data_IF_090411714365
#
_entry.id   IF_090411714365
#
_cell.length_a   1.000
_cell.length_b   1.000
_cell.length_c   1.000
_cell.angle_alpha   90.00
_cell.angle_beta   90.00
_cell.angle_gamma   90.00
#
_symmetry.space_group_name_H-M   'P 1'
#
loop_
_entity.id
_entity.type
_entity.pdbx_description
1 polymer ?
#
# COMPACT_ATOMS: atom_id res chain seq x y z
N UNK A 1 -47.56 -34.99 20.87
CA UNK A 1 -46.20 -34.13 21.21
C UNK A 1 -45.08 -33.79 20.50
N UNK A 2 -44.83 -35.16 19.65
CA UNK A 2 -43.22 -35.08 18.45
C UNK A 2 -43.67 -34.35 17.18
N UNK A 3 -45.18 -34.10 16.65
CA UNK A 3 -45.22 -33.28 15.81
C UNK A 3 -45.15 -31.60 15.56
N UNK A 4 -45.54 -31.03 16.78
CA UNK A 4 -45.38 -29.97 17.36
C UNK A 4 -43.68 -29.27 17.81
N UNK A 5 -43.15 -30.41 18.79
CA UNK A 5 -41.87 -30.32 18.58
C UNK A 5 -40.72 -30.61 17.35
N UNK A 6 -40.93 -31.13 16.61
CA UNK A 6 -40.54 -31.12 14.99
C UNK A 6 -41.06 -29.89 13.99
N UNK A 7 -42.57 -29.91 14.57
CA UNK A 7 -42.52 -27.96 13.36
C UNK A 7 -41.96 -26.60 14.01
N UNK A 8 -41.50 -26.95 15.64
CA UNK A 8 -41.19 -25.77 16.41
C UNK A 8 -39.34 -25.81 15.75
N UNK A 9 -38.61 -26.93 15.88
CA UNK A 9 -37.62 -27.35 15.63
C UNK A 9 -37.17 -26.72 14.12
N UNK A 10 -38.08 -27.34 13.18
CA UNK A 10 -37.96 -26.81 11.84
C UNK A 10 -37.97 -25.63 11.57
N UNK A 11 -38.96 -24.72 12.45
CA UNK A 11 -39.63 -23.30 11.89
C UNK A 11 -37.90 -22.30 13.19
N UNK A 12 -37.33 -23.27 13.86
CA UNK A 12 -36.06 -22.18 14.99
C UNK A 12 -35.31 -22.62 13.74
N UNK A 13 -34.79 -23.37 13.00
CA UNK A 13 -33.79 -23.43 12.20
C UNK A 13 -33.93 -23.07 10.54
N UNK A 14 -35.48 -22.59 10.41
CA UNK A 14 -35.46 -21.86 8.93
C UNK A 14 -35.59 -20.70 9.78
N UNK A 15 -35.61 -20.03 10.76
CA UNK A 15 -35.40 -18.83 11.35
C UNK A 15 -33.99 -18.45 11.37
N UNK A 16 -33.38 -19.33 11.85
CA UNK A 16 -31.97 -19.11 12.30
C UNK A 16 -31.13 -19.33 10.73
N UNK A 17 -31.43 -19.89 9.86
CA UNK A 17 -31.00 -19.56 8.46
C UNK A 17 -31.31 -18.92 7.54
N UNK A 18 -32.02 -18.22 8.09
CA UNK A 18 -32.63 -16.59 7.58
C UNK A 18 -31.83 -15.64 7.76
N UNK A 19 -31.30 -15.81 9.14
CA UNK A 19 -30.11 -14.46 9.43
C UNK A 19 -29.14 -14.68 8.37
N UNK A 20 -29.22 -13.65 7.24
CA UNK A 20 -28.44 -13.29 6.65
C UNK A 20 -27.05 -12.77 6.94
N UNK A 21 -26.30 -13.43 6.92
CA UNK A 21 -24.68 -12.53 7.43
C UNK A 21 -24.45 -12.02 6.21
N UNK A 22 -24.54 -10.59 6.64
CA UNK A 22 -24.55 -9.50 5.64
C UNK A 22 -22.84 -9.28 5.86
N UNK A 23 -21.81 -9.13 4.68
CA UNK A 23 -20.54 -8.51 5.02
C UNK A 23 -21.06 -6.65 5.53
N UNK A 24 -20.11 -5.92 6.64
CA UNK A 24 -19.91 -5.18 6.87
C UNK A 24 -20.11 -4.27 5.66
N UNK A 25 -21.33 -3.48 5.28
CA UNK A 25 -21.36 -2.44 4.46
C UNK A 25 -20.57 -1.22 4.64
N UNK A 26 -19.38 -0.67 3.46
CA UNK A 26 -18.67 0.97 3.95
C UNK A 26 -20.28 1.87 3.69
N UNK A 27 -19.88 2.52 4.63
CA UNK A 27 -20.61 3.56 5.03
C UNK A 27 -21.10 4.72 3.53
N UNK A 28 -22.09 5.05 3.66
CA UNK A 28 -22.69 6.16 2.64
C UNK A 28 -21.96 7.34 2.57
N UNK A 29 -21.40 7.97 1.97
CA UNK A 29 -21.40 9.91 2.41
C UNK A 29 -22.47 10.55 2.12
N UNK A 30 -22.92 11.51 2.73
CA UNK A 30 -24.13 12.01 2.84
C UNK A 30 -23.74 13.37 2.03
N UNK A 31 -22.52 14.10 2.14
CA UNK A 31 -22.10 15.12 1.14
C UNK A 31 -21.08 14.69 0.99
N UNK A 32 -20.11 15.03 -0.46
CA UNK A 32 -18.59 15.22 -0.78
C UNK A 32 -18.49 16.71 0.04
N UNK A 33 -17.46 16.54 0.33
CA UNK A 33 -16.41 17.92 0.37
C UNK A 33 -15.04 17.25 0.56
N UNK A 34 -14.26 18.08 -0.41
CA UNK A 34 -13.04 18.03 -1.03
C UNK A 34 -11.95 18.14 0.60
N UNK A 35 -12.13 18.35 1.21
CA UNK A 35 -11.38 18.90 2.31
C UNK A 35 -11.80 18.23 3.52
N UNK A 36 -12.46 17.73 3.62
CA UNK A 36 -12.94 16.38 4.79
C UNK A 36 -12.20 14.79 4.60
N UNK A 37 -12.13 14.28 5.27
CA UNK A 37 -11.88 12.68 5.32
C UNK A 37 -10.70 12.38 5.58
N UNK A 38 -10.06 11.29 5.49
CA UNK A 38 -8.72 10.79 5.40
C UNK A 38 -7.93 11.01 4.20
N UNK A 39 -6.98 12.02 3.92
CA UNK A 39 -6.64 12.83 3.12
C UNK A 39 -5.29 13.15 3.57
N UNK A 40 -4.63 13.55 3.18
CA UNK A 40 -3.15 13.91 3.19
C UNK A 40 -3.18 15.78 3.61
N UNK A 41 -3.30 16.36 3.42
CA UNK A 41 -3.65 17.66 3.56
C UNK A 41 -4.16 18.13 5.36
N UNK A 42 -4.75 16.88 5.65
CA UNK A 42 -5.40 16.54 6.70
C UNK A 42 -4.87 16.33 8.17
N UNK A 43 -3.30 15.71 7.73
CA UNK A 43 -2.61 15.10 8.82
C UNK A 43 -1.79 16.26 8.96
N UNK A 44 -1.03 16.39 10.04
CA UNK A 44 -0.12 17.59 10.61
C UNK A 44 1.17 16.39 11.05
N UNK A 45 2.57 16.97 10.80
CA UNK A 45 3.43 16.46 11.46
C UNK A 45 4.40 17.51 12.19
N UNK A 46 4.07 17.58 13.29
CA UNK A 46 4.60 18.81 14.08
C UNK A 46 6.11 17.90 14.31
N UNK A 47 6.67 16.92 14.27
CA UNK A 47 7.78 16.38 14.18
C UNK A 47 8.89 16.04 13.29
N UNK A 48 7.85 16.26 12.00
CA UNK A 48 8.67 15.82 10.35
C UNK A 48 9.09 18.12 10.00
N UNK A 49 10.19 17.60 8.94
CA UNK A 49 10.50 18.82 8.20
C UNK A 49 9.13 18.84 7.13
N UNK A 50 9.09 19.93 6.69
CA UNK A 50 8.50 20.11 5.39
C UNK A 50 9.42 20.03 4.46
N UNK A 51 10.95 19.78 4.13
CA UNK A 51 11.59 20.27 3.28
C UNK A 51 12.08 18.70 3.21
N UNK A 52 12.08 17.90 4.02
CA UNK A 52 12.41 16.22 3.79
C UNK A 52 11.43 15.24 3.46
N UNK A 53 10.93 15.52 2.51
CA UNK A 53 9.90 14.37 2.13
C UNK A 53 10.21 13.05 1.92
N UNK A 54 9.61 11.85 2.59
CA UNK A 54 9.99 10.12 2.13
C UNK A 54 8.70 9.26 2.61
N UNK A 55 9.31 8.98 1.26
CA UNK A 55 7.83 7.52 1.19
C UNK A 55 8.72 6.90 1.30
N UNK A 56 8.03 5.93 2.29
CA UNK A 56 8.38 4.22 1.92
C UNK A 56 7.00 3.68 1.34
N UNK A 57 7.54 2.20 0.65
CA UNK A 57 6.58 1.46 0.33
C UNK A 57 6.94 0.11 0.18
N UNK A 58 5.95 -0.64 0.97
CA UNK A 58 6.24 -1.52 1.29
C UNK A 58 5.58 -2.92 0.51
N UNK A 59 6.18 -4.21 -0.09
CA UNK A 59 5.41 -5.04 -0.69
C UNK A 59 4.60 -6.18 -0.31
N UNK A 60 4.13 -7.07 -0.96
CA UNK A 60 3.28 -8.18 -0.76
C UNK A 60 4.34 -9.31 -0.28
N UNK A 61 3.87 -9.69 0.16
CA UNK A 61 4.55 -11.53 0.80
C UNK A 61 4.56 -11.82 2.13
N UNK A 62 3.20 -12.01 2.90
CA UNK A 62 2.65 -12.29 4.03
C UNK A 62 3.72 -11.95 4.73
N UNK A 63 4.24 -13.01 6.14
CA UNK A 63 4.49 -12.43 7.36
C UNK A 63 6.20 -12.18 7.17
N UNK A 64 6.78 -12.90 5.49
CA UNK A 64 8.08 -12.27 4.99
C UNK A 64 8.32 -10.92 4.94
N UNK A 65 7.57 -10.29 4.38
CA UNK A 65 7.18 -8.69 3.84
C UNK A 65 7.02 -8.29 4.91
N UNK A 66 5.62 -8.27 5.93
CA UNK A 66 5.96 -7.72 7.49
C UNK A 66 7.18 -7.76 8.18
N UNK A 67 7.37 -9.21 8.29
CA UNK A 67 9.01 -8.77 9.20
C UNK A 67 10.43 -8.32 8.16
N UNK A 68 10.67 -8.63 7.12
CA UNK A 68 11.63 -7.26 6.40
C UNK A 68 11.07 -5.69 6.51
N UNK A 69 9.79 -5.09 6.61
CA UNK A 69 9.65 -3.77 6.69
C UNK A 69 9.56 -3.76 8.36
N UNK A 70 9.25 -4.36 9.14
CA UNK A 70 9.54 -3.51 10.33
C UNK A 70 11.33 -3.70 10.80
N UNK A 71 11.69 -4.96 10.28
CA UNK A 71 13.26 -4.51 10.15
C UNK A 71 13.39 -3.26 9.74
N UNK A 72 13.59 -2.66 8.44
CA UNK A 72 13.66 -1.33 8.10
C UNK A 72 13.35 -0.34 8.45
N UNK A 73 12.01 0.05 9.08
CA UNK A 73 11.51 0.27 10.15
C UNK A 73 12.47 1.05 11.23
N UNK A 74 12.22 -0.35 11.88
CA UNK A 74 13.53 -0.34 13.13
C UNK A 74 14.74 0.71 12.85
N UNK A 75 15.26 0.19 11.87
CA UNK A 75 16.42 0.73 11.17
C UNK A 75 16.49 2.04 11.23
N UNK A 76 15.33 2.65 10.46
CA UNK A 76 14.74 4.10 10.39
C UNK A 76 14.72 4.89 12.26
N UNK A 77 13.84 4.43 12.17
CA UNK A 77 13.55 5.02 14.15
C UNK A 77 15.18 4.95 14.92
N UNK A 78 15.66 4.21 15.01
CA UNK A 78 17.29 4.37 15.61
C UNK A 78 18.15 5.08 15.02
N UNK A 79 17.90 5.37 13.49
CA UNK A 79 19.32 7.01 12.81
C UNK A 79 18.48 7.85 13.11
N UNK A 80 19.55 8.62 13.85
CA UNK A 80 19.02 10.35 14.06
C UNK A 80 20.14 10.67 12.88
N UNK A 81 19.47 11.92 12.59
CA UNK A 81 20.10 13.04 11.41
C UNK A 81 19.99 14.04 12.07
N UNK A 82 20.68 15.16 11.21
CA UNK A 82 20.40 16.38 11.55
C UNK A 82 20.37 17.22 10.33
N UNK A 83 18.79 17.66 9.90
CA UNK A 83 18.39 18.24 8.97
C UNK A 83 18.06 19.61 9.74
N UNK A 84 18.11 20.88 9.13
CA UNK A 84 17.96 22.16 9.33
C UNK A 84 18.18 22.45 10.77
N UNK A 85 19.09 22.09 11.08
CA UNK A 85 20.09 22.47 12.45
C UNK A 85 19.24 21.75 13.64
N UNK A 86 18.32 20.53 13.38
CA UNK A 86 17.63 19.89 14.52
C UNK A 86 17.91 18.40 14.29
N UNK A 87 17.99 18.02 15.31
CA UNK A 87 18.03 16.28 15.62
C UNK A 87 17.03 15.88 15.64
N UNK A 88 16.89 14.61 14.74
CA UNK A 88 15.61 14.13 14.70
C UNK A 88 15.52 12.69 14.41
N UNK A 89 15.10 11.75 14.43
CA UNK A 89 14.84 10.13 13.98
C UNK A 89 14.36 10.50 12.50
N UNK A 90 14.80 9.30 11.34
CA UNK A 90 14.34 9.33 10.52
C UNK A 90 13.21 8.75 10.02
N UNK A 91 12.91 7.96 11.07
CA UNK A 91 11.44 7.34 10.82
C UNK A 91 10.63 8.58 11.07
N UNK A 92 10.72 9.39 11.98
CA UNK A 92 9.66 10.32 11.92
C UNK A 92 9.32 11.60 11.24
N UNK A 93 10.77 11.45 10.40
CA UNK A 93 10.65 12.12 8.82
C UNK A 93 9.41 11.73 7.26
N UNK A 94 8.67 10.33 7.61
CA UNK A 94 8.14 9.89 6.99
C UNK A 94 6.82 10.11 7.01
N UNK A 95 6.65 10.94 5.29
CA UNK A 95 5.68 11.55 5.28
C UNK A 95 4.27 10.40 4.99
N UNK A 96 4.84 9.92 3.64
CA UNK A 96 3.83 8.51 3.04
C UNK A 96 4.09 7.22 3.20
N UNK A 97 3.34 6.09 3.76
CA UNK A 97 3.56 4.96 3.47
C UNK A 97 2.83 3.64 2.96
N UNK A 98 2.96 3.21 1.94
CA UNK A 98 1.99 2.88 0.59
C UNK A 98 2.91 1.30 0.77
N UNK A 99 1.33 0.53 0.57
CA UNK A 99 1.54 -0.73 1.35
C UNK A 99 0.97 -1.85 0.95
N UNK A 100 1.17 -3.10 0.54
CA UNK A 100 0.18 -4.30 -0.34
C UNK A 100 0.67 -5.35 0.55
N UNK A 101 -0.38 -5.89 0.91
CA UNK A 101 -0.74 -7.30 1.63
C UNK A 101 0.00 -7.61 2.50
N UNK A 102 1.33 -8.31 3.37
CA UNK A 102 2.04 -8.53 4.12
C UNK A 102 2.50 -7.46 4.67
N UNK A 103 2.86 -6.51 4.09
CA UNK A 103 3.46 -5.38 3.99
C UNK A 103 2.81 -3.58 4.88
N UNK A 104 1.14 -4.45 4.36
CA UNK A 104 -0.17 -3.42 4.67
C UNK A 104 -0.34 -4.02 6.47
N UNK A 105 0.22 -5.06 7.05
CA UNK A 105 -0.04 -5.50 8.42
C UNK A 105 0.77 -4.26 9.41
N UNK A 106 2.40 -4.62 9.09
CA UNK A 106 3.30 -3.59 9.44
C UNK A 106 3.07 -1.87 9.23
N UNK A 107 2.52 -1.49 7.96
CA UNK A 107 2.41 -0.18 7.79
C UNK A 107 1.07 0.50 8.71
N UNK A 108 -0.03 -0.50 8.68
CA UNK A 108 -1.19 -0.44 9.36
C UNK A 108 -1.23 -0.53 11.13
N UNK A 109 0.10 -0.77 11.46
CA UNK A 109 0.09 -1.57 12.56
C UNK A 109 0.89 0.11 13.45
N UNK A 110 1.40 0.50 12.35
CA UNK A 110 2.44 1.44 12.88
C UNK A 110 1.44 2.83 13.04
N UNK A 111 1.15 3.16 11.93
CA UNK A 111 -0.33 4.27 11.28
C UNK A 111 -0.78 4.36 12.52
N UNK A 112 -1.70 3.34 13.70
CA UNK A 112 -2.88 3.07 14.35
C UNK A 112 -1.92 3.14 15.98
N UNK A 113 -0.93 2.41 15.88
CA UNK A 113 -0.23 2.32 17.65
C UNK A 113 1.16 3.34 17.26
N UNK A 114 2.16 3.70 16.71
CA UNK A 114 3.35 4.25 16.90
C UNK A 114 4.08 3.29 17.39
N UNK A 115 4.83 3.53 18.24
CA UNK A 115 5.92 3.16 18.93
C UNK A 115 5.70 1.69 19.86
N UNK A 116 4.42 1.50 19.30
CA UNK A 116 3.75 0.16 20.06
C UNK A 116 4.05 -1.17 19.23
N UNK A 117 4.34 -0.05 17.62
CA UNK A 117 4.92 -1.17 16.53
C UNK A 117 6.18 -2.19 17.41
N UNK A 118 7.15 -1.48 17.58
CA UNK A 118 8.52 -2.11 18.14
C UNK A 118 8.59 -2.81 19.86
N UNK A 119 7.57 -2.62 20.42
CA UNK A 119 7.36 -3.30 21.72
C UNK A 119 7.37 -4.89 21.35
N UNK A 120 7.94 -5.97 21.74
CA UNK A 120 8.08 -7.42 21.58
C UNK A 120 6.37 -8.07 21.95
N UNK A 121 6.34 -7.08 23.28
CA UNK A 121 4.66 -8.13 23.48
C UNK A 121 3.82 -7.37 22.64
N UNK A 122 3.70 -6.65 21.51
CA UNK A 122 2.60 -6.38 20.72
C UNK A 122 2.82 -6.49 19.18
N UNK A 123 3.02 -6.05 18.43
CA UNK A 123 3.05 -6.37 16.93
C UNK A 123 4.05 -7.89 16.82
N UNK A 124 5.48 -7.67 17.09
CA UNK A 124 6.07 -9.23 17.23
C UNK A 124 5.30 -10.56 17.66
N UNK A 125 4.04 -10.27 19.03
CA UNK A 125 3.37 -11.40 19.31
C UNK A 125 1.92 -11.13 18.91
N UNK A 126 1.45 -10.46 18.09
CA UNK A 126 0.03 -10.51 17.96
C UNK A 126 0.54 -11.16 16.29
N UNK A 127 1.32 -10.79 15.51
CA UNK A 127 1.43 -11.14 14.14
C UNK A 127 2.56 -11.98 13.73
N UNK A 128 3.57 -11.09 14.05
CA UNK A 128 5.01 -11.81 12.98
C UNK A 128 5.19 -13.36 13.71
N UNK A 129 5.33 -13.36 14.72
CA UNK A 129 5.26 -14.89 15.56
C UNK A 129 4.15 -15.60 15.74
N UNK A 130 2.87 -15.36 15.60
CA UNK A 130 1.71 -16.33 15.52
C UNK A 130 1.40 -16.24 14.45
N UNK A 131 0.96 -17.73 14.34
CA UNK A 131 -0.23 -18.47 13.70
C UNK A 131 -1.23 -18.11 12.95
N UNK A 132 -1.44 -17.34 12.42
CA UNK A 132 -2.28 -16.37 11.71
C UNK A 132 -2.94 -17.26 10.68
N UNK A 133 -2.49 -17.50 10.03
CA UNK A 133 -2.96 -19.66 8.63
C UNK A 133 -3.57 -20.33 9.58
N UNK A 134 -3.07 -20.84 10.62
CA UNK A 134 -3.70 -21.70 11.60
C UNK A 134 -5.10 -21.51 11.99
N UNK A 135 -4.71 -20.06 12.53
CA UNK A 135 -6.46 -19.47 12.82
C UNK A 135 -7.29 -19.26 12.03
N UNK A 136 -6.68 -18.61 10.67
CA UNK A 136 -7.88 -18.56 9.56
C UNK A 136 -8.35 -19.91 9.13
N UNK A 137 -7.78 -20.73 9.67
CA UNK A 137 -8.00 -22.21 8.67
C UNK A 137 -9.10 -22.93 9.68
N UNK A 138 -8.61 -22.28 11.33
CA UNK A 138 -9.61 -22.96 12.29
C UNK A 138 -11.28 -22.29 12.22
N UNK A 139 -10.91 -21.36 11.87
CA UNK A 139 -12.31 -20.09 12.06
C UNK A 139 -13.18 -21.07 10.74
N UNK A 140 -12.81 -21.90 9.28
CA UNK A 140 -13.31 -22.55 8.58
C UNK A 140 -14.06 -23.59 9.03
N UNK A 141 -13.83 -24.43 9.89
CA UNK A 141 -14.01 -25.23 10.98
C UNK A 141 -15.08 -25.10 11.76
N UNK A 142 -14.94 -23.75 12.22
CA UNK A 142 -16.18 -23.43 13.43
C UNK A 142 -18.04 -23.80 12.48
N UNK A 143 -18.71 -24.49 12.97
CA UNK A 143 -19.66 -24.92 12.56
C UNK A 143 -20.68 -23.31 12.16
N UNK A 144 -20.95 -22.58 13.29
CA UNK A 144 -21.20 -21.23 13.09
C UNK A 144 -20.97 -20.64 11.84
N UNK A 145 -19.49 -20.51 11.31
CA UNK A 145 -19.40 -19.80 10.50
C UNK A 145 -19.91 -20.84 9.10
N UNK A 146 -20.36 -21.50 8.77
CA UNK A 146 -20.26 -22.57 8.15
C UNK A 146 -21.87 -22.29 7.24
N UNK A 147 -22.58 -21.56 8.40
CA UNK A 147 -24.09 -20.90 8.42
C UNK A 147 -23.94 -19.29 7.46
N UNK A 148 -23.00 -18.61 7.98
CA UNK A 148 -22.42 -17.08 7.51
C UNK A 148 -21.88 -17.57 6.15
N UNK A 149 -20.92 -18.50 5.96
CA UNK A 149 -20.51 -18.66 4.42
C UNK A 149 -21.52 -19.54 3.59
N UNK A 150 -22.42 -19.61 4.02
CA UNK A 150 -23.49 -19.95 3.09
C UNK A 150 -24.71 -18.60 2.62
N UNK A 151 -24.16 -17.47 3.35
CA UNK A 151 -24.43 -16.21 2.28
C UNK A 151 -24.10 -15.82 1.51
N UNK A 152 -24.30 -15.76 0.34
CA UNK A 152 -23.71 -14.53 -0.81
C UNK A 152 -22.86 -13.52 -0.68
N UNK A 153 -23.17 -12.59 0.47
CA UNK A 153 -22.96 -11.85 0.74
C UNK A 153 -21.48 -12.04 1.47
N UNK A 154 -21.31 -12.98 2.57
CA UNK A 154 -20.28 -13.31 3.61
C UNK A 154 -19.39 -14.41 3.15
N UNK A 155 -17.99 -13.64 2.76
CA UNK A 155 -17.19 -14.97 2.58
C UNK A 155 -15.90 -15.08 3.87
N UNK A 156 -15.09 -15.81 2.75
CA UNK A 156 -13.61 -16.27 3.52
C UNK A 156 -13.14 -14.97 3.77
N UNK A 157 -13.36 -13.76 3.77
CA UNK A 157 -12.13 -12.71 3.40
C UNK A 157 -13.20 -11.97 4.44
N UNK A 158 -14.01 -12.01 4.83
CA UNK A 158 -14.65 -11.45 6.00
C UNK A 158 -14.50 -12.20 7.08
N UNK A 159 -14.23 -13.44 7.35
CA UNK A 159 -13.61 -14.04 8.33
C UNK A 159 -11.86 -13.30 8.90
N UNK A 160 -11.78 -13.55 7.83
CA UNK A 160 -10.03 -12.94 8.03
C UNK A 160 -10.29 -11.42 8.69
N UNK A 161 -10.83 -10.76 8.16
CA UNK A 161 -11.09 -9.03 8.38
C UNK A 161 -11.63 -8.95 10.00
N UNK A 162 -12.30 -9.75 10.14
CA UNK A 162 -12.87 -9.81 11.76
C UNK A 162 -11.64 -10.65 12.65
N UNK A 163 -11.21 -11.64 12.26
CA UNK A 163 -9.29 -11.87 13.01
C UNK A 163 -9.15 -10.98 12.81
N UNK A 164 -8.96 -10.43 11.97
CA UNK A 164 -7.78 -8.99 12.53
C UNK A 164 -7.96 -7.62 12.87
N UNK A 165 -9.05 -7.85 13.05
CA UNK A 165 -9.93 -6.56 13.49
C UNK A 165 -9.72 -6.65 15.42
N UNK A 166 -9.92 -7.67 15.69
CA UNK A 166 -10.28 -7.98 16.91
C UNK A 166 -8.93 -8.32 17.67
N UNK A 167 -7.91 -9.10 16.73
CA UNK A 167 -6.65 -9.57 17.59
C UNK A 167 -5.41 -8.99 16.96
N UNK A 168 -5.32 -7.89 16.17
CA UNK A 168 -4.36 -7.43 15.88
C UNK A 168 -4.55 -5.73 15.42
N UNK A 169 -5.61 -5.65 15.10
CA UNK A 169 -5.93 -3.82 14.86
C UNK A 169 -7.25 -3.23 15.92
N UNK A 170 -7.66 -4.10 17.03
CA UNK A 170 -8.41 -3.82 18.05
C UNK A 170 -9.42 -2.50 17.77
N UNK A 171 -9.99 -3.17 16.73
CA UNK A 171 -11.52 -2.87 15.83
C UNK A 171 -11.31 -1.47 15.74
N UNK A 172 -10.02 -0.37 15.64
CA UNK A 172 -9.62 0.62 14.89
C UNK A 172 -10.28 0.81 13.16
N UNK A 173 -10.87 2.21 13.41
CA UNK A 173 -11.29 2.26 11.74
C UNK A 173 -10.23 3.34 11.16
N UNK A 174 -10.30 4.09 10.51
CA UNK A 174 -9.74 4.98 9.43
C UNK A 174 -10.39 6.22 10.47
N UNK A 175 -11.29 6.47 10.81
CA UNK A 175 -11.57 7.62 11.95
C UNK A 175 -10.61 8.09 12.79
N UNK A 176 -10.11 6.57 13.60
CA UNK A 176 -9.32 6.78 14.28
C UNK A 176 -7.91 7.35 14.02
N UNK A 177 -7.36 6.90 12.39
CA UNK A 177 -6.43 7.79 11.83
C UNK A 177 -6.59 9.63 11.69
N UNK A 178 -7.72 9.91 11.24
CA UNK A 178 -8.17 10.82 11.15
C UNK A 178 -7.77 11.55 12.16
N UNK A 179 -8.60 11.28 13.65
CA UNK A 179 -8.26 11.55 14.59
C UNK A 179 -7.20 12.04 15.13
N UNK A 180 -6.33 11.01 15.21
CA UNK A 180 -4.58 11.17 15.56
C UNK A 180 -4.30 12.24 14.22
N UNK A 181 -4.60 12.59 13.39
CA UNK A 181 -4.18 13.50 12.46
C UNK A 181 -3.18 13.68 12.44
N UNK A 182 -2.36 12.91 12.38
CA UNK A 182 -0.74 12.69 12.47
C UNK A 182 0.11 11.99 10.56
N UNK A 183 1.08 12.20 9.95
CA UNK A 183 1.90 11.36 9.27
C UNK A 183 2.58 10.21 10.42
N UNK A 184 2.60 9.46 9.41
CA UNK A 184 2.54 9.04 7.56
C UNK A 184 1.32 8.89 7.39
N UNK A 185 0.81 9.46 6.04
CA UNK A 185 -0.46 8.92 4.84
C UNK A 185 -0.29 7.55 4.80
N UNK A 186 -0.79 7.10 5.19
CA UNK A 186 -1.08 5.41 4.58
C UNK A 186 -2.13 5.46 3.75
N UNK A 187 -1.53 4.43 2.73
CA UNK A 187 -2.14 4.11 1.42
C UNK A 187 -2.43 2.72 1.27
N UNK A 188 -3.30 1.98 1.76
CA UNK A 188 -3.44 0.56 1.83
C UNK A 188 -3.72 0.07 0.65
N UNK A 189 -2.78 -0.75 -0.39
CA UNK A 189 -3.64 -0.85 -1.55
C UNK A 189 -4.31 -2.52 -2.08
N UNK A 190 -5.50 -2.17 -2.94
CA UNK A 190 -6.11 -3.58 -2.66
C UNK A 190 -5.97 -3.43 -4.39
N UNK A 191 -6.80 -4.72 -5.20
CA UNK A 191 -6.94 -4.89 -6.56
C UNK A 191 -8.18 -4.80 -6.80
N UNK A 192 -8.84 -3.72 -7.47
CA UNK A 192 -10.35 -3.63 -8.32
C UNK A 192 -10.31 -4.92 -9.34
N UNK A 193 -10.67 -6.11 -9.32
CA UNK A 193 -10.45 -6.70 -10.55
C UNK A 193 -11.08 -7.14 -11.51
N UNK A 194 -12.31 -6.17 -11.92
CA UNK A 194 -12.58 -5.43 -13.05
C UNK A 194 -11.92 -4.88 -13.83
N UNK A 195 -11.74 -4.13 -12.98
CA UNK A 195 -10.11 -3.14 -13.96
C UNK A 195 -9.05 -3.69 -14.45
N UNK A 196 -8.35 -4.00 -13.18
CA UNK A 196 -6.83 -4.79 -13.34
C UNK A 196 -6.00 -3.67 -12.77
N UNK A 197 -6.68 -2.99 -11.78
CA UNK A 197 -6.18 -1.54 -11.21
C UNK A 197 -6.02 -1.61 -9.71
N UNK A 198 -5.16 -0.96 -9.85
CA UNK A 198 -4.65 -0.31 -7.86
C UNK A 198 -6.02 0.18 -7.19
N UNK A 199 -6.51 -0.14 -6.38
CA UNK A 199 -7.38 0.50 -5.45
C UNK A 199 -6.99 1.17 -4.10
N UNK A 200 -6.44 2.13 -3.86
CA UNK A 200 -6.17 2.33 -2.93
C UNK A 200 -7.24 3.04 -1.68
N UNK A 201 -6.82 2.78 -0.74
CA UNK A 201 -7.99 3.21 0.48
C UNK A 201 -7.29 3.97 1.45
N UNK A 202 -8.03 5.09 0.49
CA UNK A 202 -7.95 7.05 0.93
C UNK A 202 -9.47 7.53 0.58
N UNK A 203 -9.19 8.60 1.26
CA UNK A 203 -10.51 9.28 0.89
C UNK A 203 -11.03 9.66 -0.44
N UNK A 204 -9.76 10.28 -1.20
CA UNK A 204 -10.20 10.91 -2.96
C UNK A 204 -10.67 9.34 -3.22
N UNK A 205 -9.90 8.30 -3.18
CA UNK A 205 -11.15 7.25 -4.10
C UNK A 205 -11.80 6.81 -3.41
N UNK A 206 -12.67 6.62 -1.88
CA UNK A 206 -13.43 6.93 -1.68
C UNK A 206 -14.67 7.54 -2.42
N UNK A 207 -14.49 8.62 -2.64
CA UNK A 207 -15.50 10.09 -3.18
C UNK A 207 -15.66 9.12 -4.73
N UNK A 208 -14.86 8.93 -5.14
CA UNK A 208 -15.53 8.40 -6.81
C UNK A 208 -16.48 7.42 -6.13
N UNK A 209 -16.90 6.56 -4.81
CA UNK A 209 -17.43 5.90 -4.66
C UNK A 209 -19.12 6.23 -3.87
N UNK A 210 -18.63 7.79 -3.77
CA UNK A 210 -19.73 8.58 -2.71
C UNK A 210 -19.75 7.41 -1.10
N UNK A 211 -18.65 7.27 -0.60
CA UNK A 211 -18.36 6.50 0.62
C UNK A 211 -17.93 7.17 1.15
N UNK A 212 -17.88 7.14 2.97
CA UNK A 212 -17.25 7.46 3.86
C UNK A 212 -15.95 6.76 4.54
N UNK A 213 -15.09 6.65 3.96
CA UNK A 213 -14.18 6.18 4.72
C UNK A 213 -13.55 6.03 6.00
N UNK A 214 -13.78 6.86 6.86
CA UNK A 214 -13.84 7.00 8.26
C UNK A 214 -14.30 5.93 8.85
N UNK A 215 -15.59 5.47 8.40
CA UNK A 215 -16.20 4.41 9.32
C UNK A 215 -16.06 3.20 8.90
N UNK A 216 -14.82 2.95 7.69
CA UNK A 216 -14.16 1.62 7.69
C UNK A 216 -13.33 1.61 8.25
N UNK A 217 -13.00 0.19 8.92
CA UNK A 217 -12.28 -0.64 9.41
C UNK A 217 -10.99 -1.05 9.08
N UNK A 218 -9.58 -0.62 9.80
CA UNK A 218 -8.60 -0.64 8.88
C UNK A 218 -8.36 -2.16 8.46
N UNK A 219 -8.54 -3.06 9.85
CA UNK A 219 -8.76 -4.39 9.34
C UNK A 219 -8.76 -4.75 7.75
N UNK A 220 -9.94 -4.31 7.26
CA UNK A 220 -10.37 -4.58 6.31
C UNK A 220 -9.99 -4.23 5.27
N UNK A 221 -9.27 -3.15 5.19
CA UNK A 221 -8.57 -2.65 4.41
C UNK A 221 -7.27 -3.38 4.28
N UNK A 222 -6.57 -3.56 4.98
CA UNK A 222 -5.52 -4.96 5.50
C UNK A 222 -6.13 -6.04 4.63
N UNK A 223 -7.27 -6.56 5.17
CA UNK A 223 -8.01 -7.81 4.55
C UNK A 223 -8.32 -8.13 3.06
N UNK A 224 -8.48 -7.29 2.52
CA UNK A 224 -8.44 -6.75 0.93
C UNK A 224 -7.13 -6.88 0.39
N UNK A 225 -5.83 -5.88 1.24
CA UNK A 225 -4.48 -5.57 0.52
C UNK A 225 -4.15 -7.06 0.74
N UNK A 226 -4.34 -8.05 1.50
CA UNK A 226 -3.74 -9.64 1.49
C UNK A 226 -4.76 -10.76 1.24
N UNK A 227 -5.85 -10.11 0.39
CA UNK A 227 -6.67 -11.01 -0.26
C UNK A 227 -6.01 -11.82 -1.26
N UNK A 228 -5.19 -12.83 -0.97
CA UNK A 228 -4.47 -13.99 -2.21
C UNK A 228 -5.57 -14.60 -2.68
N UNK A 229 -5.32 -14.57 -3.84
CA UNK A 229 -6.43 -15.70 -4.91
C UNK A 229 -6.26 -17.17 -4.55
N UNK A 230 -7.48 -17.72 -4.67
CA UNK A 230 -7.61 -18.58 -4.20
C UNK A 230 -7.91 -19.08 -2.98
N UNK A 231 -7.17 -18.51 -1.60
CA UNK A 231 -7.36 -18.70 -0.84
C UNK A 231 -8.52 -17.88 -0.27
N UNK A 232 -8.89 -16.96 -0.47
CA UNK A 232 -9.83 -15.89 0.05
C UNK A 232 -10.96 -15.74 -1.16
N UNK A 233 -12.39 -15.58 -0.72
CA UNK A 233 -13.26 -14.63 -2.11
C UNK A 233 -12.67 -13.21 -1.81
N UNK A 234 -12.97 -12.46 -2.98
CA UNK A 234 -13.18 -11.38 -2.97
C UNK A 234 -13.50 -10.38 -1.57
N UNK A 235 -13.16 -9.30 -1.20
CA UNK A 235 -13.78 -8.03 -0.82
C UNK A 235 -14.91 -7.36 -1.50
N UNK A 236 -15.86 -7.10 -1.13
CA UNK A 236 -16.81 -6.26 -1.53
C UNK A 236 -16.60 -4.65 -1.06
N UNK A 237 -17.05 -3.61 -1.17
CA UNK A 237 -17.15 -2.52 -1.26
C UNK A 237 -18.30 -2.09 -2.18
N UNK A 238 -19.54 -1.29 -1.36
CA UNK A 238 -20.75 -0.95 -2.03
C UNK A 238 -20.42 0.73 -2.62
N UNK A 239 -20.89 0.42 -4.29
CA UNK A 239 -20.84 1.64 -4.98
C UNK A 239 -21.80 2.50 -5.13
N UNK A 240 -21.86 3.86 -4.30
CA UNK A 240 -22.82 4.80 -4.13
C UNK A 240 -22.76 5.89 -4.89
N UNK A 241 -22.31 5.99 -6.05
CA UNK A 241 -21.97 7.29 -7.03
C UNK A 241 -22.96 7.56 -7.62
N UNK A 242 -23.26 8.96 -7.55
CA UNK A 242 -24.39 9.59 -7.77
C UNK A 242 -25.28 10.19 -6.62
N UNK A 243 -25.03 9.50 -5.69
CA UNK A 243 -25.63 10.07 -4.39
C UNK A 243 -24.96 11.00 -3.18
N UNK A 244 -23.88 11.37 -3.53
CA UNK A 244 -23.18 12.67 -2.31
C UNK A 244 -22.76 14.02 -2.92
N UNK A 245 -23.25 14.27 -4.39
CA UNK A 245 -23.22 15.17 -5.09
C UNK A 245 -21.51 15.73 -5.69
N UNK A 246 -20.58 14.38 -5.40
CA UNK A 246 -19.28 14.21 -6.39
C UNK A 246 -20.03 14.45 -7.83
N UNK A 247 -19.07 15.22 -8.56
CA UNK A 247 -18.91 15.12 -9.88
C UNK A 247 -17.63 15.39 -10.10
N UNK A 248 -17.68 14.41 -11.84
CA UNK A 248 -16.16 14.74 -12.78
C UNK A 248 -15.63 15.57 -12.37
N UNK A 249 -14.43 15.91 -12.50
CA UNK A 249 -13.78 16.89 -11.95
C UNK A 249 -13.16 17.30 -13.34
N UNK A 250 -12.75 18.44 -13.75
CA UNK A 250 -11.90 19.01 -15.13
C UNK A 250 -10.94 18.50 -15.66
N UNK A 251 -10.12 17.78 -14.67
CA UNK A 251 -8.59 17.07 -15.06
C UNK A 251 -9.33 16.05 -15.91
N UNK A 252 -10.25 14.95 -15.40
CA UNK A 252 -10.27 13.49 -15.86
C UNK A 252 -11.13 13.72 -17.35
N UNK A 253 -12.14 15.10 -17.48
CA UNK A 253 -12.92 15.23 -18.62
C UNK A 253 -11.56 15.44 -19.50
N UNK A 254 -10.88 16.68 -19.29
CA UNK A 254 -9.50 16.61 -19.95
C UNK A 254 -8.58 15.36 -20.87
N UNK A 255 -8.69 14.71 -19.45
CA UNK A 255 -7.46 13.41 -19.92
C UNK A 255 -8.31 12.58 -20.69
N UNK A 256 -9.38 12.46 -21.32
CA UNK A 256 -9.70 11.58 -22.33
C UNK A 256 -9.46 12.10 -23.57
N UNK A 257 -8.33 12.87 -23.76
CA UNK A 257 -7.73 13.38 -24.74
C UNK A 257 -6.05 12.98 -24.99
N UNK A 258 -5.71 12.73 -23.73
CA UNK A 258 -4.33 12.45 -23.28
C UNK A 258 -3.81 11.40 -23.78
N UNK A 259 -4.81 9.86 -24.87
CA UNK A 259 -4.00 8.44 -25.01
C UNK A 259 -2.70 8.24 -25.42
N UNK A 260 -2.59 9.85 -26.60
CA UNK A 260 -0.92 9.63 -26.49
C UNK A 260 -0.38 10.51 -26.37
N UNK A 261 -0.23 11.39 -25.29
CA UNK A 261 -0.41 12.61 -24.46
C UNK A 261 0.96 12.19 -23.38
N UNK A 262 -0.23 11.40 -22.44
CA UNK A 262 0.04 11.49 -21.30
C UNK A 262 -1.22 10.26 -20.74
N UNK A 263 -0.42 8.91 -21.30
CA UNK A 263 -1.20 7.85 -21.19
C UNK A 263 -1.66 7.23 -19.54
N UNK A 264 -0.41 7.48 -18.93
CA UNK A 264 -0.94 7.40 -17.42
C UNK A 264 -2.20 8.04 -16.61
N UNK A 265 -1.93 9.39 -17.30
CA UNK A 265 -3.47 10.33 -17.24
C UNK A 265 -4.38 10.01 -17.60
N UNK A 266 -4.46 9.84 -18.68
CA UNK A 266 -5.66 8.89 -19.20
C UNK A 266 -6.30 7.81 -18.92
N UNK A 267 -5.14 6.49 -18.75
CA UNK A 267 -5.45 5.33 -17.77
C UNK A 267 -6.39 5.98 -16.58
N UNK A 268 -5.21 6.48 -15.83
CA UNK A 268 -5.95 6.64 -14.55
C UNK A 268 -7.49 7.34 -14.80
N UNK A 269 -8.11 8.46 -15.40
CA UNK A 269 -9.17 9.34 -15.80
C UNK A 269 -9.90 7.54 -16.15
N UNK A 270 -10.01 7.21 -16.83
CA UNK A 270 -10.23 5.81 -17.30
C UNK A 270 -11.08 4.85 -16.25
N UNK A 271 -10.22 4.78 -15.22
CA UNK A 271 -10.17 3.83 -14.12
C UNK A 271 -11.28 4.61 -13.30
N UNK A 272 -10.96 5.82 -13.35
CA UNK A 272 -11.82 6.60 -12.25
C UNK A 272 -13.15 6.54 -12.60
N UNK A 273 -13.59 6.72 -13.70
CA UNK A 273 -14.80 7.02 -14.19
C UNK A 273 -15.76 6.03 -14.51
N UNK A 274 -14.94 4.62 -14.67
CA UNK A 274 -15.90 3.84 -14.02
C UNK A 274 -16.46 3.19 -12.71
N UNK A 275 -16.00 4.25 -11.89
CA UNK A 275 -16.54 4.01 -10.83
C UNK A 275 -17.91 4.62 -10.27
N UNK A 276 -18.06 6.23 -11.51
CA UNK A 276 -19.34 7.25 -11.24
C UNK A 276 -20.68 6.47 -11.80
N UNK A 277 -20.80 5.52 -11.98
CA UNK A 277 -21.70 5.01 -12.73
C UNK A 277 -22.16 3.28 -12.07
N UNK A 278 -22.92 3.92 -10.73
CA UNK A 278 -23.25 2.63 -9.71
C UNK A 278 -23.72 1.89 -10.13
N UNK A 279 -25.20 2.31 -11.45
CA UNK A 279 -25.74 1.34 -11.89
C UNK A 279 -25.17 -0.07 -12.75
N UNK A 280 -24.34 0.22 -13.58
CA UNK A 280 -23.05 -0.66 -14.09
C UNK A 280 -22.31 -1.15 -12.83
N UNK A 281 -21.55 -0.42 -12.16
CA UNK A 281 -21.03 -0.99 -11.23
C UNK A 281 -21.56 -0.70 -9.21
N UNK A 282 -22.42 -1.64 -9.61
CA UNK A 282 -22.99 -1.32 -7.89
C UNK A 282 -21.84 -1.78 -6.78
N UNK A 283 -20.94 -2.87 -7.22
CA UNK A 283 -19.98 -3.19 -6.43
C UNK A 283 -18.85 -2.67 -6.74
N UNK A 284 -17.69 -2.69 -6.09
CA UNK A 284 -16.58 -3.06 -6.37
C UNK A 284 -15.53 -4.61 -5.54
N UNK A 285 -15.07 -5.29 -6.34
CA UNK A 285 -14.92 -6.45 -5.90
C UNK A 285 -13.00 -6.26 -5.87
N UNK A 286 -12.50 -6.10 -4.38
CA UNK A 286 -11.21 -6.11 -4.50
C UNK A 286 -10.57 -7.85 -3.96
N UNK A 287 -9.36 -7.97 -4.28
CA UNK A 287 -8.22 -8.59 -4.19
C UNK A 287 -6.84 -8.61 -3.83
N UNK A 288 -6.05 -9.59 -3.23
CA UNK A 288 -4.80 -8.71 -3.30
C UNK A 288 -4.16 -7.70 -3.56
N UNK A 289 -3.66 -6.53 -3.70
CA UNK A 289 -2.79 -5.77 -3.86
C UNK A 289 -2.05 -5.85 -4.86
N UNK A 290 -0.92 -6.96 -4.75
CA UNK A 290 0.11 -7.42 -5.70
C UNK A 290 0.10 -7.84 -6.93
N UNK A 291 -1.28 -7.91 -6.96
CA UNK A 291 -2.15 -8.27 -8.71
C UNK A 291 -2.08 -7.10 -9.69
N UNK A 292 -2.04 -6.12 -8.59
CA UNK A 292 -2.06 -4.35 -9.93
C UNK A 292 -0.45 -3.68 -8.94
N UNK A 293 0.01 -3.81 -8.62
CA UNK A 293 1.02 -3.11 -7.90
C UNK A 293 1.50 -4.24 -6.66
N UNK A 294 2.89 -4.85 -6.71
CA UNK A 294 2.80 -5.93 -5.23
C UNK A 294 3.70 -4.80 -4.43
N UNK A 295 4.47 -3.52 -5.19
CA UNK A 295 5.53 -2.98 -4.81
C UNK A 295 4.78 -1.67 -3.65
N UNK A 296 3.55 -1.44 -3.97
CA UNK A 296 2.60 -0.38 -3.47
C UNK A 296 3.25 0.70 -4.36
N UNK A 297 4.33 0.69 -5.16
CA UNK A 297 5.31 2.22 -5.88
C UNK A 297 3.95 2.92 -6.75
N UNK A 298 3.78 2.10 -7.74
CA UNK A 298 2.60 3.06 -8.74
C UNK A 298 1.78 4.26 -8.38
N UNK A 299 0.70 4.20 -6.85
CA UNK A 299 0.12 5.67 -6.75
C UNK A 299 1.12 6.65 -6.15
N UNK A 300 2.36 6.13 -5.45
CA UNK A 300 3.09 7.19 -5.44
C UNK A 300 3.76 7.94 -6.31
N UNK A 301 4.54 7.00 -7.39
CA UNK A 301 4.96 7.13 -8.63
C UNK A 301 4.27 7.97 -9.41
N UNK A 302 2.84 7.60 -9.84
CA UNK A 302 2.04 8.09 -10.34
C UNK A 302 1.79 10.02 -9.52
N UNK A 303 2.30 9.87 -8.10
CA UNK A 303 1.57 11.01 -7.89
C UNK A 303 2.66 12.02 -7.47
N UNK A 304 4.19 11.70 -8.14
CA UNK A 304 4.99 11.98 -8.66
C UNK A 304 5.41 12.66 -9.85
N UNK A 305 4.83 11.95 -10.63
CA UNK A 305 5.14 11.93 -12.01
C UNK A 305 3.67 13.03 -12.99
N UNK A 306 2.61 12.86 -11.99
CA UNK A 306 1.49 13.59 -12.38
C UNK A 306 1.65 15.33 -12.21
N UNK A 307 1.35 16.20 -12.87
CA UNK A 307 1.60 17.46 -13.26
C UNK A 307 -0.13 18.36 -12.76
N UNK A 308 -0.97 16.97 -12.24
CA UNK A 308 -2.44 17.25 -12.50
C UNK A 308 -2.71 17.25 -10.35
N UNK A 309 -3.47 18.68 -10.48
CA UNK A 309 -3.55 19.17 -9.22
C UNK A 309 -4.59 18.20 -8.34
N UNK A 310 -5.20 17.37 -8.46
CA UNK A 310 -6.14 16.62 -8.36
C UNK A 310 -5.75 15.28 -7.68
N UNK A 311 -4.82 15.06 -7.89
CA UNK A 311 -4.23 13.25 -7.60
C UNK A 311 -2.48 13.19 -6.97
N UNK A 312 -2.18 14.30 -7.14
CA UNK A 312 -0.71 14.67 -6.92
C UNK A 312 -0.80 15.05 -5.20
N UNK A 313 -0.29 14.11 -4.47
CA UNK A 313 0.57 14.30 -2.72
C UNK A 313 1.37 15.43 -3.12
N UNK A 314 2.42 15.23 -4.47
CA UNK A 314 3.45 16.32 -4.37
C UNK A 314 2.98 17.45 -4.68
N UNK A 315 1.88 18.03 -5.16
CA UNK A 315 1.23 19.14 -5.80
C UNK A 315 0.18 19.53 -4.85
N UNK A 316 0.42 18.87 -3.54
CA UNK A 316 -0.68 19.02 -2.58
C UNK A 316 0.55 19.52 -1.22
N UNK A 317 1.50 18.94 -1.54
CA UNK A 317 2.77 19.50 -0.39
C UNK A 317 3.45 20.43 -1.33
N UNK A 318 3.82 22.12 -0.96
CA UNK A 318 4.60 22.94 -1.68
C UNK A 318 5.62 22.55 -2.06
N UNK A 319 5.86 21.85 -3.03
CA UNK A 319 7.03 21.29 -3.82
C UNK A 319 8.43 22.59 -3.64
N UNK A 320 8.06 23.66 -3.65
CA UNK A 320 9.11 24.59 -3.59
C UNK A 320 10.24 24.87 -2.26
N UNK A 321 9.50 24.06 -1.09
CA UNK A 321 9.90 23.91 0.17
C UNK A 321 10.21 22.64 0.29
N UNK A 322 10.36 21.79 -0.89
CA UNK A 322 11.21 20.32 -0.64
C UNK A 322 12.08 20.29 -1.40
N UNK A 323 13.26 19.92 -0.29
CA UNK A 323 14.78 20.31 -0.70
C UNK A 323 14.96 18.27 -1.33
N UNK A 324 14.46 17.52 -0.65
CA UNK A 324 15.22 15.77 -0.44
C UNK A 324 13.75 15.70 -0.84
N UNK A 325 13.88 14.69 -1.52
CA UNK A 325 12.84 13.54 -1.44
C UNK A 325 13.06 12.19 -1.48
N UNK A 326 12.98 11.29 -0.76
CA UNK A 326 13.60 10.12 -0.66
C UNK A 326 12.05 9.28 -0.91
N UNK A 327 12.16 8.28 -1.70
CA UNK A 327 11.61 7.07 -1.95
C UNK A 327 12.57 5.93 -1.31
N UNK A 328 12.11 4.91 -0.52
CA UNK A 328 12.85 3.74 0.14
C UNK A 328 11.74 2.33 -0.44
N UNK A 329 11.95 1.50 -1.41
CA UNK A 329 10.95 0.46 -1.37
C UNK A 329 11.67 -0.37 -1.54
N UNK A 330 10.63 -1.04 -0.16
CA UNK A 330 10.88 -2.37 0.58
C UNK A 330 10.27 -3.32 -0.08
N UNK A 331 11.34 -4.45 -1.15
CA UNK A 331 10.82 -5.52 -1.78
C UNK A 331 10.68 -6.86 -1.39
N UNK A 332 10.17 -7.70 -0.53
CA UNK A 332 10.03 -9.01 -0.24
C UNK A 332 10.00 -10.19 -1.79
N UNK A 333 9.77 -9.41 -2.46
CA UNK A 333 9.94 -10.36 -3.56
C UNK A 333 10.99 -11.63 -3.79
N UNK A 334 10.40 -13.19 -3.97
CA UNK A 334 10.53 -13.90 -4.07
C UNK A 334 11.07 -14.78 -5.36
N UNK A 335 12.21 -15.50 -5.74
CA UNK A 335 12.26 -16.15 -7.54
C UNK A 335 11.04 -17.09 -7.42
N UNK A 336 10.54 -17.61 -8.68
CA UNK A 336 9.82 -18.73 -9.06
C UNK A 336 11.05 -19.93 -8.88
N UNK A 337 9.68 -21.02 -8.31
CA UNK A 337 10.59 -22.03 -8.25
C UNK A 337 10.99 -22.74 -9.71
N UNK A 338 12.21 -23.14 -10.10
CA UNK A 338 12.85 -23.97 -11.13
C UNK A 338 12.57 -25.30 -11.15
N UNK A 339 11.85 -25.88 -10.25
CA UNK A 339 11.54 -27.69 -10.15
C UNK A 339 10.75 -27.89 -11.26
N UNK A 340 10.12 -26.97 -11.61
CA UNK A 340 8.98 -27.47 -12.61
C UNK A 340 9.88 -27.57 -14.46
N UNK A 341 10.87 -27.04 -14.23
CA UNK A 341 12.15 -27.28 -15.81
C UNK A 341 12.76 -28.38 -15.01
N UNK A 342 13.17 -28.94 -14.00
CA UNK A 342 13.17 -30.48 -14.02
C UNK A 342 12.53 -31.97 -14.24
N UNK A 343 11.55 -31.61 -14.80
CA UNK A 343 10.74 -32.65 -15.05
C UNK A 343 9.44 -31.96 -16.51
N UNK A 344 9.36 -33.36 -17.46
CA UNK A 344 8.75 -33.38 -18.50
C UNK A 344 7.14 -33.36 -18.11
N UNK A 345 6.40 -33.48 -16.81
CA UNK A 345 5.28 -33.31 -16.78
C UNK A 345 5.03 -31.89 -16.13
N UNK A 346 3.52 -31.68 -16.65
CA UNK A 346 2.95 -30.58 -17.04
C UNK A 346 2.62 -30.12 -15.41
N UNK A 347 2.87 -28.93 -14.94
CA UNK A 347 2.44 -28.18 -13.91
C UNK A 347 0.90 -28.52 -13.62
N UNK A 348 1.07 -28.31 -12.38
CA UNK A 348 -0.95 -28.91 -12.08
C UNK A 348 -1.21 -27.41 -12.05
N UNK A 349 -2.69 -27.71 -11.73
CA UNK A 349 -3.06 -26.32 -11.61
C UNK A 349 -2.89 -25.41 -10.76
N UNK A 350 -2.91 -25.80 -9.63
CA UNK A 350 -2.08 -24.93 -8.72
C UNK A 350 -1.46 -23.89 -8.95
N UNK A 351 0.07 -25.22 -9.16
CA UNK A 351 1.18 -24.28 -9.91
C UNK A 351 0.96 -23.51 -10.44
N UNK A 352 0.35 -23.62 -11.92
CA UNK A 352 -0.03 -22.58 -12.88
C UNK A 352 -0.88 -21.32 -12.48
N UNK A 353 -1.88 -21.78 -11.66
CA UNK A 353 -2.07 -19.94 -10.80
C UNK A 353 -1.37 -19.42 -10.17
N UNK A 354 -0.28 -20.11 -9.70
CA UNK A 354 0.26 -19.33 -8.60
C UNK A 354 1.57 -18.88 -9.44
N UNK A 355 1.91 -19.34 -10.97
CA UNK A 355 2.96 -18.29 -12.21
C UNK A 355 1.98 -17.87 -12.65
N UNK A 356 1.03 -17.92 -12.87
CA UNK A 356 0.14 -16.49 -13.54
C UNK A 356 -0.14 -15.78 -13.15
N UNK A 357 -0.04 -15.55 -11.53
CA UNK A 357 -0.15 -14.28 -10.57
C UNK A 357 0.94 -13.97 -10.04
N UNK A 358 2.27 -14.52 -10.00
CA UNK A 358 3.68 -14.07 -9.82
C UNK A 358 4.59 -13.39 -10.51
N UNK A 359 4.30 -13.99 -11.79
CA UNK A 359 5.40 -13.66 -12.69
C UNK A 359 4.98 -12.47 -13.15
N UNK A 360 3.70 -11.80 -13.47
CA UNK A 360 3.26 -10.54 -14.29
C UNK A 360 3.64 -9.68 -12.69
N UNK A 361 3.24 -9.71 -11.48
CA UNK A 361 3.41 -9.63 -10.09
C UNK A 361 4.87 -8.82 -10.53
N UNK A 362 5.93 -9.66 -10.36
CA UNK A 362 7.45 -9.39 -10.76
C UNK A 362 7.79 -8.66 -11.67
N UNK A 363 7.32 -8.66 -12.94
CA UNK A 363 7.65 -8.08 -13.83
C UNK A 363 7.09 -6.30 -13.88
N UNK A 364 5.81 -6.54 -13.28
CA UNK A 364 5.69 -4.83 -13.39
C UNK A 364 6.40 -4.06 -11.98
N UNK A 365 7.19 -4.83 -11.07
CA UNK A 365 7.61 -4.68 -9.61
C UNK A 365 8.49 -3.92 -10.49
N UNK A 366 9.92 -4.86 -11.54
CA UNK A 366 11.16 -4.12 -11.80
C UNK A 366 10.38 -3.05 -12.80
N UNK A 367 9.59 -3.15 -13.23
CA UNK A 367 9.79 -1.85 -14.73
C UNK A 367 8.81 -0.87 -13.98
N UNK A 368 8.66 -0.61 -12.64
CA UNK A 368 7.99 0.10 -11.50
C UNK A 368 9.15 1.01 -11.09
N UNK A 369 9.91 0.09 -10.42
CA UNK A 369 11.40 0.60 -10.06
C UNK A 369 12.43 1.67 -10.73
N UNK A 370 12.12 0.41 -12.23
CA UNK A 370 12.84 1.67 -13.63
C UNK A 370 12.49 2.81 -13.99
N UNK A 371 10.97 2.66 -13.53
CA UNK A 371 10.23 4.25 -14.05
C UNK A 371 10.46 5.39 -12.80
N UNK A 372 10.60 4.60 -11.77
CA UNK A 372 11.31 5.65 -10.11
C UNK A 372 12.70 6.20 -10.76
N UNK A 373 13.47 5.13 -11.03
CA UNK A 373 14.82 5.43 -11.34
C UNK A 373 14.82 6.93 -12.53
N UNK A 374 14.55 6.38 -13.66
CA UNK A 374 14.34 7.12 -14.56
C UNK A 374 13.78 8.53 -14.64
N UNK A 375 12.56 8.61 -13.67
CA UNK A 375 11.89 9.65 -13.18
C UNK A 375 13.21 10.69 -12.35
N UNK A 376 13.50 10.32 -11.79
CA UNK A 376 14.74 10.97 -10.64
C UNK A 376 16.07 11.36 -11.80
N UNK A 377 16.69 10.17 -12.55
CA UNK A 377 17.70 10.64 -13.71
C UNK A 377 17.34 11.89 -14.39
N UNK A 378 15.93 12.03 -14.78
CA UNK A 378 15.63 12.66 -15.45
C UNK A 378 15.42 14.06 -14.89
N UNK A 379 15.01 14.05 -14.27
CA UNK A 379 14.84 15.62 -12.97
C UNK A 379 16.46 16.34 -12.54
N UNK A 380 17.30 15.07 -12.49
CA UNK A 380 18.81 16.08 -12.21
C UNK A 380 18.92 16.14 -13.43
N UNK A 381 18.85 15.46 -14.35
CA UNK A 381 19.49 16.07 -15.97
C UNK A 381 18.77 17.46 -16.62
N UNK A 382 17.81 17.36 -16.06
CA UNK A 382 16.84 18.46 -16.06
C UNK A 382 16.93 19.90 -15.34
N UNK A 383 17.58 19.64 -13.81
CA UNK A 383 17.82 20.71 -13.41
C UNK A 383 19.65 20.97 -13.64
N UNK A 384 20.14 20.50 -13.88
CA UNK A 384 21.88 20.67 -14.17
C UNK A 384 21.91 21.08 -15.53
N UNK A 385 20.85 20.73 -16.73
CA UNK A 385 21.01 21.43 -17.72
C UNK A 385 20.47 23.01 -17.52
N UNK A 386 18.97 23.21 -16.71
CA UNK A 386 18.81 24.61 -16.80
C UNK A 386 19.72 25.41 -15.75
N UNK A 387 20.54 24.84 -14.73
CA UNK A 387 21.51 25.46 -14.18
C UNK A 387 22.45 26.43 -15.06
N UNK A 388 23.48 25.05 -16.05
CA UNK A 388 24.26 25.54 -16.76
C UNK A 388 23.70 26.35 -17.88
N UNK A 389 22.47 26.26 -18.71
CA UNK A 389 21.73 27.49 -19.72
C UNK A 389 21.56 28.98 -18.49
N UNK A 390 21.12 28.73 -17.38
CA UNK A 390 21.01 30.09 -16.30
C UNK A 390 22.40 30.83 -16.30
N UNK A 391 23.39 30.11 -15.98
CA UNK A 391 24.67 30.48 -15.68
C UNK A 391 25.21 31.36 -17.30
N UNK A 392 25.17 30.89 -18.12
CA UNK A 392 25.63 31.17 -19.55
C UNK A 392 24.75 32.48 -20.05
N UNK A 393 23.34 32.38 -19.33
CA UNK A 393 22.70 33.82 -19.61
C UNK A 393 23.16 34.84 -18.30
N UNK A 394 23.13 34.44 -17.81
CA UNK A 394 23.78 35.68 -16.48
C UNK A 394 24.92 36.55 -17.13
N UNK A 395 26.14 35.45 -17.21
CA UNK A 395 27.08 35.47 -18.04
C UNK A 395 27.00 36.54 -19.36
N UNK A 396 26.25 36.40 -20.54
CA UNK A 396 26.52 37.37 -21.46
C UNK A 396 24.83 38.38 -21.72
N UNK A 397 23.86 38.20 -20.68
CA UNK A 397 23.00 39.08 -20.91
C UNK A 397 22.56 38.88 -19.38
N UNK A 398 23.43 39.82 -18.72
CA UNK A 398 22.85 40.14 -16.87
C UNK A 398 21.31 40.77 -16.71
N UNK A 399 21.03 41.28 -17.74
CA UNK A 399 19.48 41.63 -17.05
C UNK A 399 18.11 40.33 -17.70
N UNK A 400 19.21 39.42 -18.34
CA UNK A 400 18.18 38.48 -19.15
C UNK A 400 17.66 37.52 -18.13
N UNK A 401 16.30 36.99 -18.09
CA UNK A 401 15.86 36.20 -17.12
C UNK A 401 15.08 34.90 -18.23
N UNK A 402 15.36 33.50 -17.57
CA UNK A 402 14.65 32.35 -18.16
C UNK A 402 13.48 32.83 -18.38
N UNK A 403 12.10 32.15 -19.32
CA UNK A 403 11.19 32.42 -19.71
C UNK A 403 10.86 30.86 -19.48
N UNK A 404 11.54 30.00 -19.53
CA UNK A 404 11.09 28.65 -18.84
C UNK A 404 10.57 28.70 -17.08
N UNK A 405 9.79 28.43 -16.37
CA UNK A 405 9.72 27.78 -15.11
C UNK A 405 10.67 26.91 -14.77
N UNK A 406 11.31 27.09 -13.62
CA UNK A 406 12.43 26.43 -13.09
C UNK A 406 11.72 24.44 -12.64
N UNK A 407 12.86 23.85 -13.31
CA UNK A 407 12.16 22.39 -13.36
C UNK A 407 12.05 21.86 -11.64
N UNK A 408 11.76 20.76 -11.33
CA UNK A 408 11.85 20.16 -9.87
C UNK A 408 13.57 20.17 -9.58
N UNK A 409 13.90 20.91 -8.31
CA UNK A 409 14.98 21.37 -8.06
C UNK A 409 15.78 20.35 -6.81
N UNK A 410 14.54 19.67 -6.31
CA UNK A 410 14.90 19.01 -5.33
C UNK A 410 16.24 17.49 -5.20
N UNK A 411 16.73 17.06 -4.48
CA UNK A 411 17.87 16.13 -4.69
C UNK A 411 17.06 14.78 -4.28
N UNK A 412 17.26 14.21 -5.40
CA UNK A 412 16.23 12.78 -5.21
C UNK A 412 16.73 11.31 -4.89
N UNK A 413 16.35 10.88 -4.05
CA UNK A 413 17.15 9.68 -3.79
C UNK A 413 16.00 8.08 -3.98
N UNK A 414 16.40 7.11 -4.61
CA UNK A 414 15.79 6.38 -4.93
C UNK A 414 16.82 5.01 -4.20
N UNK A 415 15.83 4.24 -2.92
CA UNK A 415 16.35 3.27 -2.04
C UNK A 415 15.58 2.05 -2.08
N UNK A 416 16.52 1.09 -3.14
CA UNK A 416 15.91 -0.12 -2.82
C UNK A 416 16.08 -1.12 -2.05
N UNK A 417 15.22 -2.25 -1.49
CA UNK A 417 15.76 -2.91 -0.62
C UNK A 417 15.31 -4.17 -0.61
N UNK A 418 16.18 -4.88 -1.35
CA UNK A 418 15.25 -6.59 -1.93
C UNK A 418 16.08 -7.62 -1.68
N UNK A 419 16.25 -9.04 -1.85
CA UNK A 419 17.13 -10.27 -1.16
C UNK A 419 17.89 -10.39 -2.35
N UNK A 420 17.78 -9.90 -4.05
CA UNK A 420 18.64 -9.50 -5.02
C UNK A 420 19.70 -8.89 -4.62
N UNK A 421 19.56 -7.88 -3.73
CA UNK A 421 20.88 -7.25 -3.05
C UNK A 421 21.91 -7.16 -2.35
N UNK A 422 21.51 -9.04 -1.68
CA UNK A 422 22.16 -9.72 -0.61
C UNK A 422 23.62 -10.14 -1.90
N UNK A 423 24.58 -9.98 -1.12
CA UNK A 423 26.18 -10.15 -1.87
C UNK A 423 26.82 -11.64 -1.88
N UNK A 424 26.23 -12.35 -0.86
CA UNK A 424 26.24 -13.73 -0.59
C UNK A 424 25.33 -14.66 -1.27
N UNK A 425 25.46 -15.00 -2.44
CA UNK A 425 24.76 -15.96 -3.04
C UNK A 425 24.18 -17.34 -2.17
N UNK A 426 24.54 -17.71 -1.42
CA UNK A 426 23.88 -18.73 -0.33
C UNK A 426 22.40 -18.01 0.26
N UNK A 427 23.01 -16.93 1.22
CA UNK A 427 22.28 -15.91 1.78
C UNK A 427 21.03 -15.65 1.19
N UNK A 428 21.49 -15.11 0.07
CA UNK A 428 20.46 -14.70 -1.14
C UNK A 428 19.58 -16.02 -1.23
N UNK A 429 19.75 -16.87 -2.08
CA UNK A 429 19.33 -18.01 -2.27
C UNK A 429 17.94 -18.27 -1.24
N UNK A 430 18.73 -18.52 -0.01
CA UNK A 430 17.47 -18.66 1.45
C UNK A 430 16.83 -17.86 1.69
N UNK A 431 16.93 -16.76 1.14
CA UNK A 431 15.75 -15.75 1.79
C UNK A 431 14.82 -15.64 -0.13
N UNK A 432 15.33 -15.76 -1.35
CA UNK A 432 14.38 -16.12 -2.48
C UNK A 432 13.30 -17.23 -2.26
N UNK A 433 14.08 -17.91 -1.73
CA UNK A 433 13.26 -19.25 -1.25
C UNK A 433 12.20 -19.36 -0.55
N UNK A 434 11.74 -18.53 0.13
CA UNK A 434 10.82 -18.39 1.47
C UNK A 434 9.21 -18.15 1.16
N UNK A 435 8.63 -19.09 1.51
CA UNK A 435 7.29 -18.81 0.95
C UNK A 435 6.56 -17.67 1.74
N UNK A 436 5.36 -17.54 0.65
CA UNK A 436 5.01 -16.32 1.09
C UNK A 436 3.19 -16.91 1.86
N UNK A 437 3.38 -16.61 3.09
CA UNK A 437 2.60 -17.46 3.79
C UNK A 437 1.83 -16.64 5.30
N UNK A 438 1.24 -16.85 5.96
CA UNK A 438 1.13 -15.93 6.95
C UNK A 438 1.91 -17.12 8.62
N UNK A 439 2.62 -17.44 8.57
CA UNK A 439 3.04 -18.08 9.20
C UNK A 439 4.20 -18.46 8.65
N UNK A 440 5.88 -18.20 9.80
CA UNK A 440 7.01 -18.50 9.14
C UNK A 440 7.43 -18.58 11.11
N UNK A 441 8.88 -19.84 10.85
CA UNK A 441 9.36 -20.22 11.91
C UNK A 441 10.21 -18.96 12.52
N UNK A 442 10.20 -18.49 13.80
CA UNK A 442 10.61 -17.64 14.45
C UNK A 442 12.33 -17.51 13.97
N UNK A 443 12.96 -17.96 14.12
CA UNK A 443 14.68 -17.78 13.04
C UNK A 443 14.43 -17.56 12.05
N UNK A 444 13.32 -17.77 10.81
CA UNK A 444 13.43 -16.58 9.63
C UNK A 444 12.50 -15.51 10.12
N UNK A 445 12.02 -15.41 10.73
CA UNK A 445 11.45 -13.74 10.74
C UNK A 445 12.19 -12.91 11.62
N UNK A 446 13.32 -14.03 12.42
CA UNK A 446 14.48 -12.68 12.96
C UNK A 446 15.19 -12.56 11.62
N UNK A 447 15.76 -13.35 10.81
CA UNK A 447 16.99 -13.37 10.06
C UNK A 447 16.11 -12.22 8.87
N UNK A 448 14.78 -12.41 9.24
CA UNK A 448 14.27 -11.42 8.15
C UNK A 448 14.34 -9.77 8.49
N UNK A 449 14.05 -9.48 10.00
CA UNK A 449 14.29 -8.59 10.60
C UNK A 449 15.78 -8.21 10.71
N UNK A 450 16.57 -8.95 10.87
CA UNK A 450 18.08 -8.58 10.49
C UNK A 450 18.90 -8.15 9.04
N UNK A 451 17.96 -9.13 8.22
CA UNK A 451 18.48 -8.74 6.78
C UNK A 451 18.22 -7.12 6.09
N UNK A 452 16.81 -6.77 6.05
CA UNK A 452 16.87 -5.37 5.57
C UNK A 452 17.48 -4.30 6.23
N UNK A 453 17.57 -4.18 7.81
CA UNK A 453 18.80 -2.97 7.75
C UNK A 453 19.92 -3.25 7.46
N UNK A 454 20.20 -4.70 7.11
CA UNK A 454 21.59 -4.59 6.51
C UNK A 454 21.74 -4.74 5.07
N UNK A 455 20.85 -5.10 4.68
CA UNK A 455 20.96 -4.32 3.16
C UNK A 455 20.49 -2.89 3.18
N UNK A 456 19.62 -2.45 3.66
CA UNK A 456 19.83 -0.47 3.83
C UNK A 456 20.94 0.15 4.20
N UNK A 457 22.06 -0.22 5.07
CA UNK A 457 23.13 0.19 5.23
C UNK A 457 24.01 0.41 4.15
N UNK A 458 23.95 -1.52 3.47
CA UNK A 458 24.97 -1.29 2.11
C UNK A 458 24.48 -0.17 0.80
N UNK A 459 23.50 -0.42 0.98
CA UNK A 459 22.65 0.91 -0.26
C UNK A 459 23.13 2.06 -0.25
N UNK A 460 24.53 2.04 -1.27
CA UNK A 460 25.07 3.19 -2.27
C UNK A 460 24.41 4.97 -1.55
N UNK A 461 22.74 4.20 -2.18
CA UNK A 461 22.08 5.62 -2.33
C UNK A 461 21.85 6.24 -0.71
N UNK A 462 21.63 5.03 0.24
CA UNK A 462 21.31 5.24 1.61
C UNK A 462 22.60 5.98 2.23
N UNK A 463 23.31 5.61 1.99
CA UNK A 463 25.10 5.94 2.40
C UNK A 463 25.25 7.67 2.04
N UNK A 464 24.67 8.03 0.83
CA UNK A 464 24.98 9.44 0.24
C UNK A 464 23.82 10.03 0.79
N UNK A 465 22.65 9.71 1.32
CA UNK A 465 21.61 10.19 1.98
C UNK A 465 22.22 10.65 2.73
N UNK A 466 22.47 9.31 3.98
CA UNK A 466 23.07 9.60 5.19
C UNK A 466 24.50 10.60 5.83
N UNK A 467 25.22 10.63 4.52
CA UNK A 467 26.17 11.99 4.41
C UNK A 467 25.91 12.93 4.74
N UNK A 468 24.69 13.45 3.43
CA UNK A 468 23.96 14.59 3.58
C UNK A 468 23.09 15.17 4.86
N UNK A 469 22.45 13.99 5.44
CA UNK A 469 21.53 14.32 6.75
C UNK A 469 22.26 13.64 8.01
N UNK A 470 23.93 13.93 7.97
CA UNK A 470 24.52 13.59 9.00
C UNK A 470 24.33 12.29 9.79
N UNK A 471 23.82 11.22 9.57
CA UNK A 471 23.57 9.90 10.08
C UNK A 471 24.35 9.55 11.48
N UNK A 472 23.77 9.48 12.54
CA UNK A 472 24.56 9.09 13.48
C UNK A 472 23.02 7.63 13.84
N UNK A 473 24.45 6.51 14.26
CA UNK A 473 23.69 5.26 14.41
C UNK A 473 23.50 4.87 15.98
#
# INVERSE_FOLDING_TARGET
MNKLLQSAFVTVVMIAVTGCAAYPVNPQLSQYNPSSGYRYENLKAPANSESLFVILTFSGGGTRAAALSYGVMERLRNTKIQWEGQERRLLDEVDVISSVSGGSFTAAYYGLFREELFDPEKFEKVFLYRDIQRELIASLFNPINWFRLASSGFGRIELAAELYDREIFREKTFGDLINQARRPYLMLNATDITMGAQFTFVQDQFDLICSDLAGVPVSRAVAASSNFPIAFTSLIVNNYAGKCGYTEPEWMKQASKDLLVNPPRFNRARIARSYLNSDERRYVHLLDGGVADNIGLRSPLLAIQSNDFSWSVVNKINLKQIKKLVVVVVDARTDPKTDIDKSTSSPGLGTLIDIISSVPMSNYSFDTVQQLLGTFESWTREGATYAACQSILQDQCPAGKMRTPPPYMADTFAIYIGFDQIKDEKERQDFLNLPTTFVLPKQEVDKLRRIGPKILDESEAYQELCKELKCQK
#
